data_IF_101947898033
#
_entry.id   IF_101947898033
#
_cell.length_a   1.000
_cell.length_b   1.000
_cell.length_c   1.000
_cell.angle_alpha   90.00
_cell.angle_beta   90.00
_cell.angle_gamma   90.00
#
_symmetry.space_group_name_H-M   'P 1'
#
loop_
_entity.id
_entity.type
_entity.pdbx_description
1 polymer ?
#
# COMPACT_ATOMS: atom_id res chain seq x y z
N UNK A 1 -7.39 54.29 -37.08
CA UNK A 1 -7.80 53.88 -35.39
C UNK A 1 -9.32 54.01 -35.48
N UNK A 2 -9.44 52.20 -35.24
CA UNK A 2 -10.07 52.05 -33.69
C UNK A 2 -9.24 50.94 -33.20
N UNK A 3 -9.63 50.52 -31.80
CA UNK A 3 -8.96 49.67 -31.10
C UNK A 3 -8.92 47.99 -30.96
N UNK A 4 -8.25 47.23 -31.11
CA UNK A 4 -8.81 45.92 -30.97
C UNK A 4 -9.21 45.34 -29.54
N UNK A 5 -10.49 44.80 -29.82
CA UNK A 5 -11.31 43.85 -28.52
C UNK A 5 -10.11 43.14 -28.28
N UNK A 6 -9.03 42.66 -27.98
CA UNK A 6 -8.58 41.44 -27.27
C UNK A 6 -9.54 41.16 -26.37
N UNK A 7 -9.88 39.57 -26.17
CA UNK A 7 -10.71 38.86 -26.26
C UNK A 7 -10.06 38.23 -25.02
N UNK A 8 -10.21 38.64 -23.86
CA UNK A 8 -10.37 38.09 -22.64
C UNK A 8 -10.68 36.80 -21.94
N UNK A 9 -9.85 35.94 -22.47
CA UNK A 9 -10.34 34.59 -21.69
C UNK A 9 -10.66 34.49 -20.68
N UNK A 10 -11.95 33.92 -19.48
CA UNK A 10 -12.53 33.90 -18.28
C UNK A 10 -11.60 32.79 -17.88
N UNK A 11 -10.32 32.16 -18.53
CA UNK A 11 -9.75 31.41 -17.82
C UNK A 11 -8.28 31.43 -17.46
N UNK A 12 -8.15 32.79 -17.29
CA UNK A 12 -6.72 33.28 -16.37
C UNK A 12 -7.07 32.82 -15.18
N UNK A 13 -6.69 31.94 -14.55
CA UNK A 13 -6.27 31.27 -12.71
C UNK A 13 -6.13 29.83 -13.32
N UNK A 14 -5.32 29.46 -12.10
CA UNK A 14 -5.04 27.87 -12.18
C UNK A 14 -6.22 27.27 -12.31
N UNK A 15 -6.05 25.71 -13.29
CA UNK A 15 -7.08 25.02 -13.26
C UNK A 15 -7.31 25.39 -11.82
N UNK A 16 -8.85 25.19 -11.05
CA UNK A 16 -9.76 24.81 -9.95
C UNK A 16 -9.05 23.18 -9.06
N UNK A 17 -8.42 22.76 -9.95
CA UNK A 17 -7.95 20.97 -9.24
C UNK A 17 -6.99 21.16 -9.49
N UNK A 18 -5.26 21.55 -10.08
CA UNK A 18 -4.09 21.14 -9.40
C UNK A 18 -4.62 20.74 -8.05
N UNK A 19 -4.72 19.45 -7.86
CA UNK A 19 -4.58 18.75 -6.54
C UNK A 19 -3.23 19.78 -5.75
N UNK A 20 -3.22 20.32 -4.65
CA UNK A 20 -1.76 20.85 -4.54
C UNK A 20 -0.90 20.07 -4.13
N UNK A 21 0.10 20.37 -4.14
CA UNK A 21 1.22 19.23 -3.85
C UNK A 21 1.18 18.37 -2.60
N UNK A 22 0.68 19.18 -1.69
CA UNK A 22 0.10 18.82 -0.44
C UNK A 22 -0.50 17.34 -0.41
N UNK A 23 -1.92 17.36 -1.28
CA UNK A 23 -2.54 15.59 -1.44
C UNK A 23 -1.50 14.47 -1.56
N UNK A 24 -0.33 14.83 -2.24
CA UNK A 24 0.37 14.10 -2.20
C UNK A 24 1.75 13.67 -1.73
N UNK A 25 1.97 15.00 -1.07
CA UNK A 25 2.70 14.60 0.55
C UNK A 25 2.25 13.98 1.26
N UNK A 26 1.12 13.24 1.85
CA UNK A 26 0.62 12.62 2.09
C UNK A 26 0.87 11.35 1.56
N UNK A 27 1.26 10.80 0.99
CA UNK A 27 1.69 9.76 0.06
C UNK A 27 3.11 9.23 0.41
N UNK A 28 3.65 10.08 1.64
CA UNK A 28 5.30 10.25 0.93
C UNK A 28 5.54 8.95 2.64
N UNK A 29 6.40 8.22 2.14
CA UNK A 29 6.60 6.33 2.59
C UNK A 29 6.89 7.55 4.05
N UNK A 30 8.03 8.05 4.08
CA UNK A 30 8.18 9.12 5.49
C UNK A 30 7.22 9.52 6.54
N UNK A 31 6.22 9.94 6.01
CA UNK A 31 5.00 10.32 6.57
C UNK A 31 4.43 9.04 7.19
N UNK A 32 3.86 7.96 6.33
CA UNK A 32 2.93 7.09 6.50
C UNK A 32 3.74 6.52 7.77
N UNK A 33 5.14 5.80 7.36
CA UNK A 33 5.91 5.50 8.69
C UNK A 33 5.89 6.00 9.59
N UNK A 34 5.94 7.24 9.95
CA UNK A 34 5.84 8.13 11.20
C UNK A 34 4.59 8.07 12.25
N UNK A 35 3.45 7.63 11.03
CA UNK A 35 2.23 7.78 11.47
C UNK A 35 1.99 5.85 12.07
N UNK A 36 2.57 5.02 11.26
CA UNK A 36 2.71 3.56 11.88
C UNK A 36 3.37 3.61 12.76
N UNK A 37 4.75 5.15 13.63
CA UNK A 37 5.17 4.79 14.69
C UNK A 37 4.16 5.17 16.08
N UNK A 38 3.70 6.38 15.71
CA UNK A 38 2.78 6.87 16.42
C UNK A 38 1.64 5.90 16.72
N UNK A 39 0.63 5.25 15.94
CA UNK A 39 -0.03 4.49 16.03
C UNK A 39 0.10 2.72 16.44
N UNK A 40 1.24 2.58 15.92
CA UNK A 40 1.83 1.20 16.79
C UNK A 40 2.16 0.82 18.35
N UNK A 41 1.43 2.06 18.76
CA UNK A 41 1.27 1.41 20.36
C UNK A 41 0.53 0.67 21.15
N UNK A 42 0.92 -0.30 21.93
CA UNK A 42 -0.40 -1.05 22.59
C UNK A 42 -1.30 -0.28 23.14
N UNK A 43 -2.34 -0.65 23.13
CA UNK A 43 -3.50 0.21 24.24
C UNK A 43 -3.04 0.04 25.19
N UNK A 44 -2.88 -1.16 25.71
CA UNK A 44 -2.66 -1.41 26.91
C UNK A 44 -1.78 -0.26 27.75
N UNK A 45 -0.96 -0.33 27.00
CA UNK A 45 0.13 0.57 27.53
C UNK A 45 -0.26 2.15 27.79
N UNK A 46 -1.18 2.64 26.91
CA UNK A 46 -2.01 3.99 27.39
C UNK A 46 -2.77 3.81 28.78
N UNK A 47 -1.88 4.20 29.65
CA UNK A 47 -2.79 4.53 31.26
C UNK A 47 -3.64 5.62 30.92
N UNK A 48 -4.80 5.78 31.04
CA UNK A 48 -5.84 6.53 30.74
C UNK A 48 -5.35 8.06 32.00
N UNK A 49 -5.19 8.89 30.59
CA UNK A 49 -4.94 10.28 31.69
C UNK A 49 -6.28 10.88 31.91
N UNK A 50 -6.21 10.10 33.65
CA UNK A 50 -7.71 10.26 34.22
C UNK A 50 -8.07 11.47 33.96
N UNK A 51 -8.90 12.11 33.22
CA UNK A 51 -9.73 12.93 33.13
C UNK A 51 -10.78 13.11 34.46
N UNK A 52 -9.92 13.68 35.37
CA UNK A 52 -10.86 14.25 36.86
C UNK A 52 -12.29 14.64 37.06
N UNK A 53 -12.89 14.88 35.67
CA UNK A 53 -14.35 15.34 35.82
C UNK A 53 -15.42 14.24 35.40
N UNK A 54 -14.98 13.05 34.77
CA UNK A 54 -15.98 12.17 34.35
C UNK A 54 -16.22 10.62 35.91
N UNK A 55 -16.53 11.09 36.96
CA UNK A 55 -17.03 10.38 37.97
C UNK A 55 -17.56 10.75 39.24
N UNK A 56 -18.40 12.11 39.22
CA UNK A 56 -19.03 12.57 40.03
C UNK A 56 -20.61 12.32 40.07
N UNK A 57 -21.26 12.14 38.79
CA UNK A 57 -22.17 12.42 38.54
C UNK A 57 -22.94 10.65 38.15
N UNK A 58 -21.95 10.01 37.38
CA UNK A 58 -22.71 9.13 37.06
C UNK A 58 -22.92 7.89 38.59
N UNK A 59 -21.98 8.11 39.75
CA UNK A 59 -22.08 7.44 41.19
C UNK A 59 -23.31 7.70 42.07
N UNK A 60 -24.19 8.78 41.84
CA UNK A 60 -25.29 9.74 41.93
C UNK A 60 -26.43 8.82 41.64
N UNK A 61 -26.51 8.35 40.64
CA UNK A 61 -27.87 8.06 39.73
C UNK A 61 -27.88 6.53 40.08
N UNK A 62 -27.06 5.63 40.18
CA UNK A 62 -27.05 4.37 40.40
C UNK A 62 -28.19 4.36 41.97
N UNK A 63 -27.91 5.35 42.88
CA UNK A 63 -28.14 4.71 44.37
C UNK A 63 -29.65 5.07 44.46
N UNK A 64 -30.55 5.74 43.61
CA UNK A 64 -31.99 6.08 43.81
C UNK A 64 -32.95 5.35 42.55
N UNK A 65 -32.68 4.77 41.67
CA UNK A 65 -33.28 3.80 40.76
C UNK A 65 -33.70 2.53 40.84
N UNK A 66 -33.19 1.83 41.87
CA UNK A 66 -33.75 0.56 42.39
C UNK A 66 -35.16 -0.07 42.83
N UNK A 67 -35.96 0.87 42.68
CA UNK A 67 -37.11 0.69 43.34
C UNK A 67 -38.34 1.22 42.08
N UNK A 68 -37.68 1.37 40.93
CA UNK A 68 -38.68 1.79 39.55
C UNK A 68 -38.61 0.76 38.23
N UNK A 69 -40.02 0.32 37.95
CA UNK A 69 -40.25 -0.80 36.89
C UNK A 69 -39.02 -0.34 35.03
N UNK A 70 -38.74 -1.09 34.86
CA UNK A 70 -37.04 -0.16 33.48
C UNK A 70 -38.54 0.11 32.33
N UNK A 71 -38.46 1.36 32.16
CA UNK A 71 -38.79 2.80 31.34
C UNK A 71 -38.36 2.10 29.91
N UNK A 72 -39.08 1.91 29.42
CA UNK A 72 -38.53 1.74 27.73
C UNK A 72 -37.57 2.64 26.80
N UNK A 73 -37.62 3.68 27.46
CA UNK A 73 -36.95 4.76 27.31
C UNK A 73 -35.68 4.98 27.79
N UNK A 74 -35.61 4.57 28.80
CA UNK A 74 -34.38 4.14 29.27
C UNK A 74 -33.41 2.99 28.49
N UNK A 75 -33.95 1.99 28.79
CA UNK A 75 -33.79 0.84 27.96
C UNK A 75 -33.00 0.99 26.27
N UNK A 76 -34.11 1.60 25.97
CA UNK A 76 -33.56 2.35 24.21
C UNK A 76 -32.48 3.48 24.18
N UNK A 77 -31.96 4.27 25.47
CA UNK A 77 -31.14 5.44 25.40
C UNK A 77 -30.11 4.30 25.75
N UNK A 78 -29.61 3.48 26.11
CA UNK A 78 -28.50 2.63 27.04
C UNK A 78 -27.97 1.65 25.96
N UNK A 79 -29.37 1.57 25.01
CA UNK A 79 -28.93 0.65 23.96
C UNK A 79 -28.02 1.58 23.24
N UNK A 80 -28.77 2.37 22.59
CA UNK A 80 -27.73 3.83 21.95
C UNK A 80 -26.61 4.27 21.89
N UNK A 81 -26.35 4.43 23.54
CA UNK A 81 -25.13 4.67 24.07
C UNK A 81 -24.16 3.68 24.05
N UNK A 82 -24.13 2.29 24.25
CA UNK A 82 -24.02 1.29 23.52
C UNK A 82 -23.26 0.44 22.18
N UNK A 83 -24.27 1.12 21.35
CA UNK A 83 -24.21 1.25 19.95
C UNK A 83 -22.51 2.52 19.13
N UNK A 84 -23.13 3.52 20.14
CA UNK A 84 -22.20 4.21 19.93
C UNK A 84 -20.49 4.61 20.57
N UNK A 85 -20.98 3.46 21.44
CA UNK A 85 -19.92 3.11 22.54
C UNK A 85 -18.67 2.00 21.99
N UNK A 86 -19.46 1.06 21.04
CA UNK A 86 -19.02 -0.02 19.89
C UNK A 86 -18.52 0.41 18.82
N UNK A 87 -18.94 1.91 18.15
CA UNK A 87 -18.69 2.12 17.23
C UNK A 87 -17.36 3.06 16.88
N UNK A 88 -17.32 3.91 18.19
CA UNK A 88 -15.84 4.71 19.00
C UNK A 88 -14.81 3.59 19.07
N UNK A 89 -15.31 2.75 19.65
CA UNK A 89 -13.72 0.93 19.82
C UNK A 89 -13.27 0.89 18.69
N UNK A 90 -14.80 0.58 17.33
CA UNK A 90 -13.80 0.00 16.46
C UNK A 90 -13.45 1.11 15.46
N UNK A 91 -14.08 2.08 15.66
CA UNK A 91 -13.13 3.60 14.76
C UNK A 91 -11.47 3.18 15.20
N UNK A 92 -11.35 3.20 16.94
CA UNK A 92 -9.94 4.01 17.19
C UNK A 92 -8.96 2.34 16.94
N UNK A 93 -9.72 1.36 16.78
CA UNK A 93 -8.96 -0.59 15.86
C UNK A 93 -8.61 -0.04 15.00
N UNK A 94 -9.43 0.66 14.18
CA UNK A 94 -9.15 0.79 12.13
C UNK A 94 -7.54 1.77 12.25
N UNK A 95 -8.16 2.92 13.00
CA UNK A 95 -7.10 4.16 12.99
C UNK A 95 -5.28 3.55 13.78
N UNK A 96 -5.72 2.44 14.79
CA UNK A 96 -4.48 1.96 15.58
C UNK A 96 -3.71 0.73 14.51
N UNK A 97 -2.73 0.71 14.02
CA UNK A 97 -1.58 -0.31 13.60
C UNK A 97 -1.48 -1.13 14.24
N UNK A 98 -1.80 -1.73 15.56
CA UNK A 98 -1.24 -2.93 16.35
C UNK A 98 -2.34 -3.62 16.30
N UNK A 99 -3.55 -3.73 15.50
CA UNK A 99 -4.85 -4.61 15.36
C UNK A 99 -4.31 -4.89 14.02
N UNK A 100 -3.01 -4.20 13.31
CA UNK A 100 -3.28 -5.17 11.90
C UNK A 100 -2.78 -6.81 11.82
N UNK A 101 -3.47 -7.23 11.37
CA UNK A 101 -2.95 -8.94 11.09
C UNK A 101 -3.13 -9.40 9.46
N UNK A 102 -2.01 -9.69 9.43
CA UNK A 102 -2.04 -10.65 7.67
C UNK A 102 -3.11 -11.67 7.57
N UNK A 103 -3.34 -12.18 8.63
CA UNK A 103 -4.02 -13.44 8.50
C UNK A 103 -5.74 -13.26 8.31
N UNK A 104 -5.94 -11.87 9.00
CA UNK A 104 -7.39 -11.07 8.39
C UNK A 104 -7.19 -10.06 10.03
N UNK A 105 -7.85 -9.20 9.60
CA UNK A 105 -8.46 -8.37 11.01
C UNK A 105 -9.60 -7.27 10.64
N UNK A 106 -10.03 -6.22 11.39
CA UNK A 106 -11.56 -5.24 11.12
C UNK A 106 -11.28 -4.63 9.96
N UNK A 107 -10.08 -4.01 9.64
CA UNK A 107 -10.25 -3.66 7.97
C UNK A 107 -11.16 -4.72 6.81
N UNK A 108 -10.45 -6.04 7.04
CA UNK A 108 -10.69 -7.45 6.16
C UNK A 108 -12.39 -7.50 6.38
N UNK A 109 -12.54 -7.01 7.66
CA UNK A 109 -13.99 -7.89 7.60
C UNK A 109 -15.28 -6.93 7.27
N UNK A 110 -14.67 -5.28 7.47
CA UNK A 110 -15.41 -4.15 7.15
C UNK A 110 -15.57 -4.24 5.53
N UNK A 111 -14.24 -4.19 4.89
CA UNK A 111 -14.22 -4.39 3.28
C UNK A 111 -14.89 -5.48 2.42
N UNK A 112 -15.18 -6.24 2.91
CA UNK A 112 -16.02 -7.57 2.48
C UNK A 112 -17.29 -7.02 2.47
N UNK A 113 -18.22 -5.74 2.98
CA UNK A 113 -19.15 -5.90 2.76
C UNK A 113 -19.03 -4.69 1.76
N UNK A 114 -18.45 -4.40 0.81
CA UNK A 114 -17.94 -3.48 -0.15
C UNK A 114 -17.38 -4.39 -1.61
N UNK A 115 -16.93 -5.42 -1.44
CA UNK A 115 -16.57 -6.74 -2.19
C UNK A 115 -17.48 -7.12 -3.42
N UNK A 116 -17.65 -6.88 -4.74
CA UNK A 116 -18.37 -7.17 -5.70
C UNK A 116 -18.24 -8.67 -5.71
N UNK A 117 -19.56 -8.99 -5.66
CA UNK A 117 -19.12 -10.90 -5.57
C UNK A 117 -19.35 -11.39 -7.11
N UNK A 118 -18.70 -12.54 -8.14
CA UNK A 118 -19.44 -13.01 -9.07
C UNK A 118 -18.08 -12.32 -10.40
N UNK A 119 -16.77 -11.92 -9.94
CA UNK A 119 -15.85 -11.78 -10.88
C UNK A 119 -15.58 -13.07 -11.60
N UNK A 120 -15.78 -13.25 -12.84
CA UNK A 120 -15.09 -14.48 -13.38
C UNK A 120 -13.49 -15.03 -12.84
N UNK A 121 -12.89 -13.84 -13.24
CA UNK A 121 -11.30 -14.00 -12.51
C UNK A 121 -11.04 -13.54 -11.18
N UNK A 122 -11.55 -13.17 -10.52
CA UNK A 122 -11.37 -13.13 -9.02
C UNK A 122 -12.40 -13.52 -8.27
N UNK A 123 -12.36 -15.25 -8.30
CA UNK A 123 -13.51 -15.62 -7.93
C UNK A 123 -13.32 -15.97 -6.34
N UNK A 124 -14.44 -15.40 -5.52
CA UNK A 124 -14.87 -16.23 -3.89
C UNK A 124 -15.11 -17.03 -4.06
N UNK A 125 -14.49 -18.38 -3.58
CA UNK A 125 -14.72 -19.32 -3.02
C UNK A 125 -16.27 -20.00 -2.80
N UNK A 126 -16.66 -21.07 -4.05
CA UNK A 126 -17.91 -21.14 -4.02
C UNK A 126 -18.19 -21.97 -3.10
N UNK A 127 -17.92 -22.03 -1.74
CA UNK A 127 -18.30 -23.16 -0.76
C UNK A 127 -18.43 -22.23 0.67
N UNK A 128 -18.71 -21.03 0.47
CA UNK A 128 -19.66 -19.57 1.58
C UNK A 128 -18.69 -19.59 2.73
N UNK A 129 -17.59 -20.63 2.62
CA UNK A 129 -16.33 -19.63 3.53
C UNK A 129 -16.32 -18.03 3.15
N UNK A 130 -15.99 -17.18 4.19
CA UNK A 130 -15.36 -15.91 4.20
C UNK A 130 -14.22 -15.79 3.46
N UNK A 131 -14.14 -15.37 2.32
CA UNK A 131 -12.84 -15.33 1.41
C UNK A 131 -12.02 -14.64 2.34
N UNK A 132 -10.93 -15.65 2.06
CA UNK A 132 -9.54 -15.45 2.75
C UNK A 132 -8.85 -14.27 2.54
N UNK A 133 -8.94 -13.16 3.35
CA UNK A 133 -8.17 -12.00 3.51
C UNK A 133 -7.01 -11.21 2.09
N UNK A 134 -6.35 -12.80 2.49
CA UNK A 134 -4.95 -12.89 0.93
C UNK A 134 -5.56 -13.10 -0.51
N UNK A 135 -6.72 -13.22 -0.71
CA UNK A 135 -7.77 -13.44 -1.83
C UNK A 135 -7.36 -12.20 -2.72
N UNK A 136 -7.47 -11.76 -3.82
CA UNK A 136 -7.94 -10.99 -4.43
C UNK A 136 -8.98 -10.50 -4.84
N UNK A 137 -9.97 -9.57 -4.42
CA UNK A 137 -11.42 -9.27 -4.51
C UNK A 137 -11.46 -7.78 -5.24
N UNK A 138 -12.75 -7.88 -5.92
CA UNK A 138 -12.86 -6.34 -6.86
C UNK A 138 -13.82 -6.17 -5.90
N UNK A 139 -13.47 -4.44 -5.48
CA UNK A 139 -14.28 -3.21 -4.96
C UNK A 139 -15.78 -2.69 -5.61
N UNK A 140 -16.41 -2.30 -4.90
CA UNK A 140 -17.17 -1.50 -5.47
C UNK A 140 -16.90 -0.27 -4.95
N UNK A 141 -15.97 0.58 -6.53
CA UNK A 141 -15.58 1.68 -5.77
C UNK A 141 -17.03 2.82 -5.37
N UNK A 142 -17.76 2.62 -5.99
CA UNK A 142 -18.87 3.83 -5.89
C UNK A 142 -19.56 3.36 -4.12
N UNK A 143 -19.77 2.36 -3.81
CA UNK A 143 -20.26 2.34 -2.74
C UNK A 143 -19.10 2.51 -1.54
N UNK A 144 -17.72 1.96 -2.03
CA UNK A 144 -16.50 2.34 -0.78
C UNK A 144 -16.93 4.09 -0.79
N UNK A 145 -16.77 4.53 -1.89
CA UNK A 145 -15.84 6.45 -2.13
C UNK A 145 -17.11 7.29 -1.28
N UNK A 146 -18.39 6.56 -1.88
CA UNK A 146 -19.65 7.18 -1.43
C UNK A 146 -20.38 7.38 -0.44
N UNK A 147 -20.15 5.73 0.49
CA UNK A 147 -20.45 5.61 1.83
C UNK A 147 -20.74 6.71 2.51
N UNK A 148 -21.48 6.29 3.40
CA UNK A 148 -22.14 7.31 4.73
C UNK A 148 -21.74 6.12 6.19
N UNK A 149 -21.37 5.04 5.95
CA UNK A 149 -21.19 3.99 7.14
C UNK A 149 -19.29 4.87 7.44
N UNK A 150 -19.09 5.16 8.65
CA UNK A 150 -18.11 5.57 9.30
C UNK A 150 -17.35 4.72 9.15
N UNK A 151 -17.34 3.33 9.43
CA UNK A 151 -16.62 2.19 9.54
C UNK A 151 -15.83 2.15 8.09
N UNK A 152 -16.53 1.99 6.97
CA UNK A 152 -16.49 1.68 5.66
C UNK A 152 -15.25 2.70 5.56
N UNK A 153 -15.24 4.64 5.43
CA UNK A 153 -14.76 5.02 5.24
C UNK A 153 -13.50 5.50 6.09
N UNK A 154 -13.31 4.50 7.26
CA UNK A 154 -12.22 4.76 7.89
C UNK A 154 -11.36 3.06 7.26
N UNK A 155 -12.13 2.43 6.76
CA UNK A 155 -11.27 0.82 6.67
C UNK A 155 -10.57 1.07 5.04
N UNK A 156 -9.24 0.69 4.94
CA UNK A 156 -8.42 0.60 3.69
C UNK A 156 -8.27 -1.17 2.93
N UNK A 157 -8.46 -0.91 1.89
CA UNK A 157 -8.26 -2.32 1.20
C UNK A 157 -6.93 -2.51 1.59
N UNK A 158 -6.80 -3.75 0.91
CA UNK A 158 -5.53 -4.40 0.59
C UNK A 158 -5.42 -4.06 -0.71
N UNK A 159 -3.60 -4.55 -0.71
CA UNK A 159 -3.34 -4.56 -2.18
C UNK A 159 -3.74 -4.82 -3.31
N UNK A 160 -3.54 -6.71 -2.96
CA UNK A 160 -4.68 -7.33 -3.79
C UNK A 160 -5.62 -7.14 -4.30
N UNK A 161 -6.83 -6.68 -3.79
CA UNK A 161 -7.69 -5.77 -3.89
C UNK A 161 -8.17 -4.99 -4.71
N UNK A 162 -6.99 -3.37 -4.35
CA UNK A 162 -6.72 -2.09 -5.33
C UNK A 162 -6.20 -2.69 -6.69
N UNK A 163 -4.93 -4.11 -7.15
CA UNK A 163 -4.63 -4.51 -8.33
C UNK A 163 -5.27 -4.61 -8.91
N UNK A 164 -6.72 -5.83 -8.24
CA UNK A 164 -7.62 -6.57 -9.11
C UNK A 164 -9.08 -5.97 -9.49
N UNK A 165 -9.32 -4.92 -9.19
CA UNK A 165 -10.18 -3.46 -9.34
C UNK A 165 -9.54 -2.71 -10.25
N UNK A 166 -8.43 -2.44 -10.42
CA UNK A 166 -7.58 -1.55 -11.04
C UNK A 166 -7.73 -2.39 -12.35
N UNK A 167 -7.45 -3.67 -12.79
CA UNK A 167 -7.49 -4.24 -13.75
C UNK A 167 -8.80 -4.46 -14.00
N UNK A 168 -9.78 -4.65 -13.41
CA UNK A 168 -10.98 -5.54 -14.05
C UNK A 168 -11.70 -3.55 -14.28
N UNK A 169 -11.30 -2.85 -14.33
CA UNK A 169 -11.50 -1.35 -14.87
C UNK A 169 -10.93 -1.25 -16.33
N UNK A 170 -10.07 -1.73 -16.77
CA UNK A 170 -8.98 -1.59 -17.71
C UNK A 170 -9.53 -2.37 -18.90
N UNK A 171 -9.33 -3.73 -19.64
CA UNK A 171 -9.68 -4.25 -20.39
C UNK A 171 -9.92 -6.15 -19.87
N UNK A 172 -10.47 -6.93 -21.05
CA UNK A 172 -9.84 -8.07 -20.77
C UNK A 172 -8.69 -8.63 -20.59
N UNK A 173 -7.80 -8.36 -21.90
CA UNK A 173 -7.08 -8.49 -22.50
C UNK A 173 -5.83 -8.40 -20.80
N UNK A 174 -5.70 -7.76 -20.26
CA UNK A 174 -5.17 -7.36 -18.86
C UNK A 174 -5.00 -8.04 -18.05
N UNK A 175 -6.20 -7.87 -17.76
CA UNK A 175 -6.42 -9.38 -16.78
C UNK A 175 -6.56 -10.31 -17.41
N UNK A 176 -6.41 -10.98 -18.03
CA UNK A 176 -5.98 -12.34 -18.77
C UNK A 176 -4.12 -12.30 -18.46
N UNK A 177 -3.49 -11.12 -18.86
CA UNK A 177 -1.90 -11.46 -18.85
C UNK A 177 -1.36 -11.26 -17.99
N UNK A 178 -1.68 -10.27 -17.16
CA UNK A 178 -1.60 -10.19 -15.39
C UNK A 178 -1.97 -11.76 -14.97
N UNK A 179 -2.87 -12.52 -15.07
CA UNK A 179 -2.97 -13.87 -14.74
C UNK A 179 -2.69 -14.81 -15.15
N UNK A 180 -2.23 -14.55 -16.17
CA UNK A 180 -1.21 -15.71 -17.09
C UNK A 180 0.19 -16.39 -16.67
N UNK A 181 -0.05 -17.40 -16.01
CA UNK A 181 1.94 -17.89 -15.56
C UNK A 181 2.58 -17.30 -16.72
N UNK A 182 1.96 -17.43 -18.23
CA UNK A 182 3.08 -17.99 -18.99
C UNK A 182 3.66 -16.63 -19.74
N UNK A 183 3.35 -15.55 -19.03
CA UNK A 183 3.98 -14.29 -19.75
C UNK A 183 4.64 -14.10 -18.65
N UNK A 184 6.17 -13.62 -19.03
CA UNK A 184 7.09 -13.47 -18.32
C UNK A 184 7.55 -12.07 -17.30
N UNK A 185 6.98 -11.17 -17.95
CA UNK A 185 6.90 -9.89 -17.60
C UNK A 185 5.63 -9.14 -17.63
N UNK A 186 4.99 -8.40 -16.60
CA UNK A 186 3.42 -7.83 -16.94
C UNK A 186 3.65 -6.45 -16.65
N UNK A 187 3.42 -4.92 -17.18
CA UNK A 187 3.87 -4.49 -16.07
C UNK A 187 2.33 -3.33 -16.61
N UNK A 188 1.98 -2.48 -15.26
CA UNK A 188 0.72 -1.95 -16.17
C UNK A 188 1.28 -0.67 -15.18
N UNK A 189 0.67 1.09 -16.00
CA UNK A 189 1.68 2.13 -15.59
C UNK A 189 0.31 2.78 -15.60
N UNK A 190 0.04 3.97 -14.75
CA UNK A 190 -0.33 5.06 -14.95
C UNK A 190 0.28 6.38 -14.60
N UNK A 191 0.01 7.22 -15.72
CA UNK A 191 0.46 8.59 -15.31
C UNK A 191 -0.95 9.17 -14.13
N UNK A 192 -0.27 10.06 -13.57
CA UNK A 192 -1.29 10.89 -12.58
C UNK A 192 -1.29 12.20 -13.13
N UNK A 193 -2.22 12.91 -13.61
CA UNK A 193 -2.58 14.18 -13.95
C UNK A 193 -1.80 14.40 -15.08
N UNK A 194 -1.30 13.57 -16.05
CA UNK A 194 -1.66 13.34 -17.32
C UNK A 194 0.24 14.39 -17.82
N UNK A 195 0.97 14.19 -16.87
CA UNK A 195 2.10 14.98 -17.46
C UNK A 195 2.96 13.97 -16.87
N UNK A 196 3.94 13.93 -18.36
CA UNK A 196 5.07 13.25 -18.13
C UNK A 196 5.88 13.09 -17.37
N UNK A 197 5.97 14.22 -16.67
CA UNK A 197 6.71 14.62 -15.65
C UNK A 197 6.10 14.14 -14.17
N UNK A 198 5.18 13.43 -14.52
CA UNK A 198 4.20 13.54 -12.62
C UNK A 198 4.47 12.04 -12.35
N UNK A 199 3.74 12.16 -11.13
CA UNK A 199 3.62 10.67 -10.75
C UNK A 199 3.34 9.41 -11.36
N UNK A 200 3.75 8.58 -11.04
CA UNK A 200 2.94 7.28 -12.26
C UNK A 200 2.89 5.76 -11.30
N UNK A 201 1.65 5.77 -11.30
CA UNK A 201 1.25 4.40 -10.66
C UNK A 201 1.85 2.86 -11.19
N UNK A 202 2.75 2.34 -10.75
CA UNK A 202 3.00 0.98 -11.27
C UNK A 202 2.34 -0.18 -10.28
N UNK A 203 1.99 -1.23 -11.17
CA UNK A 203 1.70 -2.58 -11.20
C UNK A 203 2.52 -3.23 -12.22
N UNK A 204 3.81 -3.96 -11.60
CA UNK A 204 4.83 -4.64 -12.38
C UNK A 204 4.52 -5.90 -11.50
N UNK A 205 4.19 -7.18 -12.70
CA UNK A 205 4.77 -8.60 -12.12
C UNK A 205 5.97 -9.34 -12.69
N UNK A 206 6.83 -10.06 -12.51
CA UNK A 206 7.60 -11.21 -12.68
C UNK A 206 7.70 -12.23 -11.93
N UNK A 207 7.35 -13.46 -13.20
CA UNK A 207 6.36 -14.79 -12.67
C UNK A 207 5.15 -14.40 -11.02
N UNK A 208 5.90 -14.94 -10.11
CA UNK A 208 4.50 -14.89 -8.92
C UNK A 208 5.41 -13.81 -8.20
N UNK A 209 6.02 -12.57 -8.18
CA UNK A 209 6.64 -11.20 -8.42
C UNK A 209 6.09 -10.42 -7.95
N UNK A 210 5.26 -9.28 -7.69
CA UNK A 210 4.76 -8.15 -7.97
C UNK A 210 5.32 -7.12 -6.63
N UNK A 211 5.85 -6.17 -7.59
CA UNK A 211 6.34 -4.51 -7.45
C UNK A 211 5.08 -3.70 -7.52
N UNK A 212 4.60 -2.86 -6.42
CA UNK A 212 3.72 -1.82 -6.64
C UNK A 212 4.07 -0.82 -6.23
N UNK A 213 4.09 0.46 -6.54
CA UNK A 213 4.38 1.47 -6.08
C UNK A 213 3.59 3.15 -6.95
N UNK A 214 4.19 4.00 -6.38
CA UNK A 214 4.38 5.55 -7.37
C UNK A 214 5.65 6.01 -7.18
N UNK A 215 6.36 5.98 -8.19
CA UNK A 215 7.83 6.85 -8.83
C UNK A 215 7.08 7.99 -9.79
N UNK A 216 8.46 8.84 -9.68
CA UNK A 216 8.88 10.26 -10.65
C UNK A 216 9.58 9.32 -11.17
N UNK A 217 9.76 9.35 -13.03
CA UNK A 217 10.93 9.23 -13.73
C UNK A 217 11.52 10.15 -14.13
N UNK A 218 12.76 10.68 -13.42
CA UNK A 218 13.85 11.37 -13.58
C UNK A 218 14.98 11.13 -14.61
N UNK A 219 14.60 10.38 -15.74
CA UNK A 219 15.39 9.98 -17.08
C UNK A 219 16.68 8.65 -16.58
N UNK A 220 17.01 9.55 -15.43
CA UNK A 220 18.05 8.22 -15.13
C UNK A 220 17.90 7.50 -13.87
N UNK A 221 16.50 7.81 -13.49
CA UNK A 221 16.61 6.82 -12.21
C UNK A 221 14.77 7.03 -12.31
N UNK A 222 14.09 5.75 -11.02
CA UNK A 222 13.30 6.26 -10.74
C UNK A 222 12.83 6.64 -9.28
N UNK A 223 12.79 7.73 -8.92
CA UNK A 223 12.22 8.70 -7.80
C UNK A 223 11.10 7.53 -7.08
N UNK A 224 10.71 6.92 -5.94
CA UNK A 224 9.74 6.36 -5.92
C UNK A 224 9.14 7.46 -4.12
N UNK A 225 8.02 7.35 -4.30
CA UNK A 225 7.20 7.77 -3.17
C UNK A 225 6.97 6.67 -2.33
N UNK A 226 6.69 5.91 -2.75
CA UNK A 226 5.80 4.52 -2.19
C UNK A 226 6.21 3.11 -2.69
N UNK A 227 7.20 2.14 -1.85
CA UNK A 227 7.43 0.62 -2.68
C UNK A 227 7.21 -0.42 -2.03
N UNK A 228 6.53 -0.98 -2.71
CA UNK A 228 6.05 -2.37 -1.94
C UNK A 228 6.16 -4.18 -3.26
N UNK A 229 6.66 -4.28 -2.27
CA UNK A 229 7.13 -5.64 -3.03
C UNK A 229 5.89 -6.89 -2.37
N UNK A 230 5.55 -7.62 -3.14
CA UNK A 230 4.31 -8.78 -2.64
C UNK A 230 4.93 -9.76 -3.33
N UNK A 231 4.06 -11.35 -3.11
CA UNK A 231 4.22 -12.31 -3.92
C UNK A 231 2.61 -12.94 -4.53
N UNK A 232 2.48 -13.30 -5.27
CA UNK A 232 1.38 -14.60 -5.45
C UNK A 232 1.94 -15.95 -5.35
N UNK A 233 1.28 -16.69 -4.34
CA UNK A 233 1.54 -18.20 -4.39
C UNK A 233 0.44 -19.03 -5.98
N UNK A 234 0.56 -20.37 -5.27
CA UNK A 234 0.25 -21.05 -6.92
C UNK A 234 -1.24 -21.34 -6.49
N UNK A 235 -2.02 -21.07 -5.36
CA UNK A 235 -3.13 -20.93 -4.24
C UNK A 235 -3.83 -19.71 -4.84
N UNK A 236 -3.04 -18.89 -5.08
CA UNK A 236 -3.63 -17.57 -5.53
C UNK A 236 -3.65 -16.69 -4.71
N UNK A 237 -3.25 -16.60 -3.07
CA UNK A 237 -2.99 -15.67 -2.16
C UNK A 237 -2.10 -15.14 -2.10
N UNK A 238 -1.95 -13.38 -1.81
CA UNK A 238 -1.02 -12.17 -1.84
C UNK A 238 -0.40 -12.49 -0.37
N UNK A 239 0.77 -12.01 -0.57
CA UNK A 239 1.69 -11.55 0.27
C UNK A 239 2.63 -10.77 0.34
N UNK A 240 2.89 -9.87 0.91
CA UNK A 240 3.74 -8.86 1.24
C UNK A 240 4.86 -9.06 2.00
N UNK A 241 5.99 -9.16 1.18
CA UNK A 241 7.05 -9.31 1.37
C UNK A 241 8.15 -8.26 1.58
N UNK A 242 7.74 -6.88 1.25
CA UNK A 242 8.86 -5.66 1.57
C UNK A 242 7.79 -4.72 1.11
N UNK A 243 8.09 -3.55 2.71
CA UNK A 243 7.35 -2.32 2.47
C UNK A 243 8.81 -1.00 3.06
N UNK A 244 8.96 -0.17 1.62
CA UNK A 244 9.86 0.86 2.17
C UNK A 244 9.09 2.03 2.98
N UNK A 245 10.05 2.27 4.20
CA UNK A 245 9.56 2.73 5.00
C UNK A 245 10.03 4.39 5.05
N UNK A 246 11.21 4.80 3.95
CA UNK A 246 11.46 5.57 3.21
C UNK A 246 11.30 6.02 1.77
N UNK A 247 11.38 7.31 0.94
CA UNK A 247 11.31 7.36 -0.15
C UNK A 247 12.52 6.98 -0.51
N UNK A 248 13.13 6.45 -1.82
CA UNK A 248 13.53 5.80 -2.68
C UNK A 248 14.05 5.99 -4.33
N UNK A 249 14.92 5.53 -4.29
CA UNK A 249 15.32 5.38 -5.98
C UNK A 249 15.69 4.14 -6.59
N UNK A 250 15.03 3.69 -7.31
CA UNK A 250 15.15 2.93 -8.59
C UNK A 250 16.63 3.12 -9.69
N UNK A 251 17.72 2.59 -9.76
CA UNK A 251 18.49 3.17 -10.88
C UNK A 251 17.52 2.62 -12.45
N UNK A 252 18.45 3.76 -13.40
CA UNK A 252 17.91 3.41 -15.20
C UNK A 252 19.35 2.81 -16.15
N UNK A 253 19.57 1.80 -16.07
CA UNK A 253 20.61 1.04 -16.55
C UNK A 253 20.37 0.95 -18.07
N UNK A 254 21.20 1.72 -18.83
CA UNK A 254 20.83 0.68 -20.46
C UNK A 254 19.59 1.51 -20.36
N UNK A 255 18.77 2.41 -20.32
CA UNK A 255 17.71 2.77 -20.59
C UNK A 255 16.57 1.63 -19.68
N UNK A 256 16.86 0.49 -18.71
CA UNK A 256 15.89 -0.33 -18.31
C UNK A 256 16.19 0.28 -16.77
N UNK A 257 14.49 0.29 -16.24
CA UNK A 257 14.57 0.53 -14.83
C UNK A 257 15.02 -0.79 -13.98
N UNK A 258 15.89 -0.68 -12.82
CA UNK A 258 16.47 -2.09 -12.43
C UNK A 258 15.01 -2.09 -11.26
N UNK A 259 13.96 -2.60 -11.15
CA UNK A 259 12.98 -2.58 -10.64
C UNK A 259 13.65 -3.31 -9.32
N UNK A 260 14.17 -4.20 -9.14
CA UNK A 260 14.53 -5.07 -7.76
C UNK A 260 15.34 -4.59 -7.02
N UNK A 261 16.73 -3.39 -7.54
CA UNK A 261 16.99 -2.29 -6.74
C UNK A 261 16.25 -1.12 -6.19
N UNK A 262 16.71 -1.25 -4.73
CA UNK A 262 15.91 0.39 -4.14
C UNK A 262 16.42 0.87 -2.96
N UNK A 263 17.35 2.10 -3.42
CA UNK A 263 17.90 2.85 -2.55
C UNK A 263 17.31 3.72 -1.86
N UNK A 264 17.03 3.63 -0.75
CA UNK A 264 16.61 4.72 0.49
C UNK A 264 17.37 6.06 0.16
N UNK A 265 16.73 7.19 0.48
CA UNK A 265 17.47 8.95 -0.13
C UNK A 265 18.13 8.87 1.27
N UNK A 266 18.00 7.81 2.47
CA UNK A 266 19.28 8.65 3.13
C UNK A 266 20.38 7.42 3.44
N UNK A 267 20.75 6.14 2.77
CA UNK A 267 21.53 5.60 2.41
C UNK A 267 22.87 6.24 1.74
N UNK A 268 23.65 6.72 2.28
CA UNK A 268 24.78 7.04 1.92
C UNK A 268 25.35 6.13 0.96
N UNK A 269 25.70 6.02 -0.28
CA UNK A 269 26.02 6.19 -1.18
C UNK A 269 27.65 5.40 -0.99
N UNK A 270 28.17 4.08 -1.49
CA UNK A 270 29.40 3.76 -1.04
C UNK A 270 29.43 3.75 -2.39
N UNK A 271 29.78 4.83 -3.39
CA UNK A 271 30.61 4.61 -3.94
C UNK A 271 31.99 4.72 -3.81
N UNK A 272 33.17 3.57 -4.41
CA UNK A 272 34.11 3.91 -4.34
C UNK A 272 34.68 5.41 -5.29
N UNK A 273 35.26 6.13 -4.75
CA UNK A 273 35.65 7.45 -5.16
C UNK A 273 37.10 7.23 -5.37
N UNK A 274 37.14 6.38 -6.71
CA UNK A 274 38.87 6.28 -7.16
C UNK A 274 38.70 5.42 -8.46
N UNK A 275 38.26 5.31 -9.43
CA UNK A 275 39.25 4.86 -10.78
C UNK A 275 39.17 5.47 -11.95
N UNK A 276 39.43 6.59 -11.93
CA UNK A 276 39.25 7.06 -13.64
C UNK A 276 40.52 6.59 -14.20
N UNK A 277 40.46 4.83 -14.64
CA UNK A 277 41.61 4.29 -15.77
C UNK A 277 40.11 3.38 -16.28
N UNK A 278 40.31 3.88 -17.62
CA UNK A 278 39.92 2.83 -18.95
C UNK A 278 41.04 1.83 -19.30
N UNK A 279 40.86 0.76 -19.20
CA UNK A 279 41.58 -0.40 -20.05
C UNK A 279 41.06 -0.12 -21.82
N UNK A 280 41.69 -0.81 -22.50
CA UNK A 280 41.53 -0.84 -23.78
C UNK A 280 40.49 -2.21 -24.45
N UNK A 281 39.93 -1.87 -25.77
CA UNK A 281 39.24 -2.89 -26.75
C UNK A 281 40.07 -4.25 -26.48
N UNK A 282 39.75 -5.50 -25.98
CA UNK A 282 39.44 -6.38 -26.76
C UNK A 282 38.91 -7.65 -26.41
N UNK A 283 37.68 -7.99 -26.99
CA UNK A 283 37.13 -9.49 -26.95
C UNK A 283 38.03 -10.92 -27.01
N UNK A 284 38.18 -11.65 -26.69
CA UNK A 284 37.71 -13.00 -27.41
C UNK A 284 36.30 -13.68 -26.06
N UNK A 285 35.48 -14.22 -26.59
CA UNK A 285 34.97 -15.68 -27.34
C UNK A 285 34.61 -16.44 -25.57
N UNK A 286 33.39 -17.12 -25.89
CA UNK A 286 32.55 -18.08 -25.85
C UNK A 286 33.63 -19.09 -24.89
N UNK A 287 34.00 -19.89 -23.90
CA UNK A 287 33.12 -21.81 -23.64
C UNK A 287 33.52 -21.53 -22.29
N UNK A 288 32.61 -22.48 -22.06
CA UNK A 288 32.31 -23.49 -20.97
C UNK A 288 32.62 -24.29 -21.17
N UNK A 289 32.20 -25.87 -20.55
CA UNK A 289 32.62 -26.12 -18.85
C UNK A 289 33.78 -26.98 -18.46
N UNK A 290 33.52 -26.86 -17.31
CA UNK A 290 33.75 -28.28 -16.47
C UNK A 290 34.28 -28.24 -14.89
N UNK A 291 33.40 -29.10 -14.37
CA UNK A 291 33.58 -30.04 -12.76
C UNK A 291 34.58 -29.86 -12.07
N UNK A 292 35.37 -29.79 -11.33
CA UNK A 292 35.18 -30.89 -10.14
C UNK A 292 35.63 -29.82 -8.52
N UNK A 293 35.26 -30.16 -7.28
CA UNK A 293 35.58 -30.20 -6.36
C UNK A 293 36.17 -31.80 -5.30
N UNK A 294 36.66 -32.18 -5.04
CA UNK A 294 37.07 -30.97 -3.43
C UNK A 294 38.68 -31.32 -2.60
N UNK A 295 39.20 -30.14 -1.58
CA UNK A 295 40.03 -30.86 -0.45
C UNK A 295 40.24 -29.68 0.31
N UNK A 296 39.63 -30.34 1.79
CA UNK A 296 40.01 -29.63 2.84
C UNK A 296 41.65 -29.66 3.05
N UNK A 297 41.77 -28.67 3.92
CA UNK A 297 42.99 -28.06 4.73
C UNK A 297 42.61 -26.61 6.12
N UNK A 298 41.81 -27.10 7.07
CA UNK A 298 42.61 -26.24 8.17
C UNK A 298 44.16 -26.43 8.84
N UNK A 299 45.02 -25.89 9.45
CA UNK A 299 44.37 -25.19 10.66
C UNK A 299 45.16 -24.45 11.24
N UNK A 300 45.19 -22.99 12.32
CA UNK A 300 45.58 -22.50 13.19
C UNK A 300 45.40 -21.16 14.31
N UNK A 301 44.43 -21.73 14.56
CA UNK A 301 44.06 -20.64 16.23
C UNK A 301 45.61 -19.84 16.43
N UNK A 302 44.82 -18.36 16.98
CA UNK A 302 45.96 -17.87 17.72
C UNK A 302 44.46 -17.11 19.25
N UNK A 303 44.84 -17.47 20.26
CA UNK A 303 44.42 -16.91 21.11
C UNK A 303 45.02 -16.54 22.53
N UNK A 304 44.62 -15.16 22.72
CA UNK A 304 45.60 -14.65 23.99
C UNK A 304 44.71 -13.40 24.46
N UNK A 305 43.53 -13.74 25.07
CA UNK A 305 43.46 -13.38 26.72
C UNK A 305 43.22 -12.22 27.43
N UNK A 306 42.03 -12.03 28.22
CA UNK A 306 41.44 -10.93 29.07
C UNK A 306 41.52 -11.32 30.99
N UNK A 307 42.20 -10.41 31.85
CA UNK A 307 41.27 -9.92 31.95
C UNK A 307 41.58 -8.40 32.91
N UNK A 308 40.29 -7.83 33.52
CA UNK A 308 39.48 -7.91 34.74
C UNK A 308 38.58 -6.52 34.67
N UNK A 309 37.67 -6.87 34.97
CA UNK A 309 36.29 -5.77 35.56
C UNK A 309 36.37 -5.51 36.91
N UNK A 310 35.89 -4.07 37.19
CA UNK A 310 35.13 -4.50 38.26
C UNK A 310 33.67 -3.83 37.51
N UNK A 311 32.54 -4.64 38.28
CA UNK A 311 31.23 -3.76 38.27
C UNK A 311 31.26 -2.86 38.85
N UNK A 312 30.43 -1.86 37.84
CA UNK A 312 28.65 -0.94 38.28
C UNK A 312 27.89 -1.11 37.52
N UNK A 313 26.43 -2.84 37.80
CA UNK A 313 25.39 -2.73 37.89
C UNK A 313 25.20 -1.59 38.69
N UNK A 314 23.99 -0.72 38.21
CA UNK A 314 22.92 -0.39 38.88
C UNK A 314 22.98 1.55 38.18
N UNK A 315 22.16 1.25 37.09
CA UNK A 315 22.07 2.49 36.23
C UNK A 315 21.71 2.13 34.39
N UNK A 316 22.03 1.39 33.79
CA UNK A 316 22.47 1.14 32.34
C UNK A 316 21.28 0.04 32.15
N UNK A 317 20.07 0.34 32.85
CA UNK A 317 18.48 -1.04 32.59
C UNK A 317 17.57 -0.35 32.37
N UNK A 318 17.24 0.92 32.35
CA UNK A 318 16.24 1.96 31.94
C UNK A 318 16.55 3.34 31.13
N UNK A 319 17.78 2.43 30.22
CA UNK A 319 17.88 3.43 28.85
C UNK A 319 17.89 2.77 27.72
N UNK A 320 18.45 1.09 27.77
CA UNK A 320 18.09 0.49 26.69
C UNK A 320 17.47 -0.17 26.11
N UNK A 321 15.59 -0.04 27.05
CA UNK A 321 14.38 0.19 26.61
C UNK A 321 13.41 0.86 25.51
N UNK A 322 14.21 2.15 25.95
CA UNK A 322 13.78 3.46 24.81
C UNK A 322 14.48 3.28 23.09
N UNK A 323 15.45 3.04 23.21
CA UNK A 323 16.38 3.02 21.97
C UNK A 323 16.19 2.12 20.84
N UNK A 324 15.27 0.76 21.51
CA UNK A 324 15.05 -0.11 20.28
C UNK A 324 13.76 -0.63 19.68
N UNK A 325 12.97 0.72 20.24
CA UNK A 325 12.03 1.25 19.36
C UNK A 325 11.63 2.00 17.76
N UNK A 326 13.01 2.20 17.64
CA UNK A 326 13.14 3.58 16.48
C UNK A 326 13.20 3.11 15.07
N UNK A 327 13.57 1.86 14.97
CA UNK A 327 13.80 1.74 13.33
C UNK A 327 12.77 0.24 12.83
N UNK A 328 12.04 1.06 12.04
CA UNK A 328 10.93 0.46 11.11
C UNK A 328 11.63 -0.66 10.90
N UNK A 329 11.44 -1.97 10.92
CA UNK A 329 11.87 -3.34 9.67
C UNK A 329 11.09 -2.81 8.36
N UNK A 330 11.21 -3.12 7.20
CA UNK A 330 10.84 -2.97 5.84
C UNK A 330 10.60 -4.17 5.42
N UNK A 331 10.87 -4.99 6.48
CA UNK A 331 10.07 -7.25 6.28
C UNK A 331 9.42 -7.18 7.27
N UNK A 332 8.78 -6.15 8.55
CA UNK A 332 7.71 -6.61 9.48
C UNK A 332 6.51 -6.44 8.74
N UNK A 333 6.03 -7.47 9.02
CA UNK A 333 4.62 -8.09 8.50
C UNK A 333 3.61 -7.31 9.08
N UNK A 334 3.24 -6.26 9.62
CA UNK A 334 2.50 -5.46 10.11
C UNK A 334 2.73 -4.11 9.33
N UNK A 335 3.94 -3.64 9.65
CA UNK A 335 4.21 -2.61 8.91
C UNK A 335 3.65 -2.88 7.31
N UNK A 336 4.10 -3.46 6.96
CA UNK A 336 4.24 -4.25 5.31
C UNK A 336 2.58 -4.45 4.93
N UNK A 337 1.72 -4.52 5.53
CA UNK A 337 0.33 -4.76 5.63
C UNK A 337 -0.46 -3.38 5.56
N UNK A 338 -0.07 -2.48 6.58
CA UNK A 338 0.10 -0.90 6.93
C UNK A 338 0.09 -0.60 5.43
N UNK A 339 1.01 -0.42 4.91
CA UNK A 339 1.55 0.14 3.90
C UNK A 339 0.93 -0.13 2.65
N UNK A 340 0.98 -1.12 2.41
CA UNK A 340 0.68 -1.87 1.55
C UNK A 340 -0.94 -1.65 1.18
N UNK A 341 -2.00 -1.23 1.93
CA UNK A 341 -3.36 -0.54 2.29
C UNK A 341 -3.41 0.51 2.38
N UNK A 342 -1.84 1.43 2.56
CA UNK A 342 -2.16 3.02 2.34
C UNK A 342 -2.23 3.38 0.79
N UNK A 343 -0.82 2.38 -0.27
CA UNK A 343 -0.98 2.46 -1.43
C UNK A 343 -2.14 2.11 -2.22
N UNK A 344 -3.15 0.84 -1.16
CA UNK A 344 -4.24 0.08 -2.29
C UNK A 344 -5.20 1.09 -2.00
N UNK A 345 -5.16 2.46 -0.88
CA UNK A 345 -6.63 3.28 -1.00
C UNK A 345 -6.29 4.29 -2.13
N UNK A 346 -4.74 4.48 -2.21
CA UNK A 346 -4.81 5.74 -3.30
C UNK A 346 -4.63 5.22 -4.79
N UNK A 347 -4.50 4.13 -4.79
CA UNK A 347 -4.78 3.35 -6.38
C UNK A 347 -5.64 3.40 -6.57
N UNK A 348 -7.21 3.04 -5.86
CA UNK A 348 -8.38 3.52 -5.81
C UNK A 348 -8.67 4.97 -5.79
N UNK A 349 -8.45 5.35 -4.98
CA UNK A 349 -8.66 7.36 -5.14
C UNK A 349 -8.26 7.49 -6.00
N UNK A 350 -6.99 7.77 -6.82
CA UNK A 350 -6.55 8.09 -8.56
C UNK A 350 -7.69 7.78 -9.33
N UNK A 351 -7.93 6.58 -9.40
CA UNK A 351 -9.50 6.03 -10.73
C UNK A 351 -10.55 6.53 -10.81
N UNK A 352 -10.84 6.66 -8.94
CA UNK A 352 -12.42 7.15 -8.49
C UNK A 352 -12.57 8.96 -8.93
N UNK A 353 -11.53 9.36 -8.71
CA UNK A 353 -11.56 10.50 -9.48
C UNK A 353 -11.71 11.32 -10.41
N UNK A 354 -11.22 10.40 -11.57
CA UNK A 354 -11.05 10.46 -12.80
C UNK A 354 -12.13 9.83 -13.01
N UNK A 355 -13.37 8.92 -12.76
CA UNK A 355 -14.28 8.24 -12.85
C UNK A 355 -15.69 9.26 -12.54
N UNK A 356 -15.52 10.10 -11.81
CA UNK A 356 -16.24 11.45 -10.89
C UNK A 356 -16.06 12.71 -11.61
N UNK A 357 -14.79 12.92 -11.32
CA UNK A 357 -14.23 14.42 -12.64
C UNK A 357 -14.45 14.69 -14.10
N UNK A 358 -15.23 13.15 -14.91
CA UNK A 358 -15.13 12.85 -16.37
C UNK A 358 -14.16 13.20 -17.04
N UNK A 359 -13.02 13.11 -16.30
CA UNK A 359 -11.46 13.29 -16.92
C UNK A 359 -11.74 11.47 -17.71
N UNK A 360 -10.41 11.95 -18.48
CA UNK A 360 -10.10 11.03 -19.29
C UNK A 360 -9.00 9.98 -18.55
N UNK A 361 -9.33 8.76 -18.30
CA UNK A 361 -9.00 7.82 -17.39
C UNK A 361 -8.21 6.86 -18.20
N UNK A 362 -6.70 7.25 -18.62
CA UNK A 362 -5.63 6.73 -19.27
C UNK A 362 -4.89 5.70 -18.50
N UNK A 363 -4.18 4.31 -18.83
CA UNK A 363 -3.33 3.97 -18.63
C UNK A 363 -2.94 3.48 -19.74
N UNK A 364 -1.48 2.74 -19.44
CA UNK A 364 -0.70 1.66 -20.45
C UNK A 364 -0.19 0.63 -19.84
N UNK A 365 -0.33 -0.70 -20.47
CA UNK A 365 0.18 -2.03 -20.09
C UNK A 365 0.97 -2.94 -20.85
N UNK A 366 1.82 -3.22 -20.69
CA UNK A 366 2.96 -4.09 -21.47
C UNK A 366 2.99 -5.67 -20.55
N UNK A 367 2.73 -6.65 -21.77
CA UNK A 367 3.27 -7.92 -21.53
C UNK A 367 3.65 -8.34 -22.34
N UNK A 368 5.35 -9.14 -22.13
CA UNK A 368 6.46 -9.62 -23.02
C UNK A 368 6.69 -8.60 -23.85
N UNK A 369 7.15 -7.31 -23.76
CA UNK A 369 7.22 -6.41 -24.63
C UNK A 369 6.07 -5.54 -25.20
N UNK A 370 4.95 -6.03 -25.75
CA UNK A 370 4.45 -5.48 -25.82
C UNK A 370 3.05 -4.32 -25.38
N UNK A 371 3.37 -3.36 -25.66
CA UNK A 371 2.44 -2.76 -24.84
C UNK A 371 1.47 -1.86 -25.33
N UNK A 372 0.36 -1.86 -24.57
CA UNK A 372 -0.85 -1.34 -25.05
C UNK A 372 -1.24 -0.44 -24.38
N UNK A 373 -2.12 0.84 -24.87
CA UNK A 373 -2.59 1.75 -24.39
C UNK A 373 -4.40 2.04 -23.91
N UNK A 374 -4.61 2.09 -23.18
CA UNK A 374 -6.64 1.90 -23.11
C UNK A 374 -6.83 3.33 -22.09
N UNK A 375 -8.26 3.63 -22.40
CA UNK A 375 -9.22 3.94 -21.18
C UNK A 375 -9.63 3.19 -20.63
N UNK A 376 -9.39 3.49 -19.33
CA UNK A 376 -10.10 2.84 -18.37
C UNK A 376 -11.64 3.21 -18.38
N UNK A 377 -12.66 2.77 -17.87
CA UNK A 377 -14.55 2.46 -17.57
C UNK A 377 -14.37 2.44 -16.80
N UNK A 378 -15.66 3.03 -15.97
CA UNK A 378 -16.41 2.44 -15.31
C UNK A 378 -16.95 0.94 -15.22
N UNK A 379 -17.29 0.63 -15.93
CA UNK A 379 -17.54 -1.04 -15.91
C UNK A 379 -16.67 -1.46 -15.81
N UNK A 380 -16.63 -3.04 -15.47
CA UNK A 380 -16.17 -3.73 -14.55
C UNK A 380 -15.83 -5.44 -15.59
N UNK A 381 -14.61 -5.25 -16.08
CA UNK A 381 -14.67 -6.66 -16.48
C UNK A 381 -14.70 -7.59 -15.95
N UNK A 382 -15.12 -9.41 -16.56
CA UNK A 382 -15.72 -10.21 -16.24
C UNK A 382 -16.52 -10.43 -15.32
N UNK A 383 -17.58 -9.64 -15.16
CA UNK A 383 -18.95 -9.38 -14.89
C UNK A 383 -20.18 -10.03 -15.72
N UNK A 384 -21.15 -10.65 -15.22
CA UNK A 384 -22.36 -11.42 -16.48
C UNK A 384 -23.06 -9.90 -16.98
N UNK A 385 -22.97 -9.80 -18.50
CA UNK A 385 -23.48 -9.07 -18.87
C UNK A 385 -23.37 -7.96 -20.05
N UNK A 386 -21.51 -8.78 -19.98
CA UNK A 386 -20.71 -8.07 -21.10
C UNK A 386 -20.78 -8.75 -22.59
N UNK A 387 -21.36 -9.65 -22.71
CA UNK A 387 -20.81 -10.83 -23.68
C UNK A 387 -22.31 -10.30 -24.66
N UNK A 388 -22.52 -9.21 -24.64
CA UNK A 388 -23.94 -8.72 -25.46
C UNK A 388 -23.46 -7.52 -26.23
N UNK A 389 -22.87 -6.99 -26.09
CA UNK A 389 -22.82 -5.05 -26.58
C UNK A 389 -21.70 -5.45 -27.66
N UNK A 390 -20.75 -6.15 -27.88
CA UNK A 390 -19.24 -6.01 -28.77
C UNK A 390 -19.63 -6.73 -30.60
N UNK A 391 -20.82 -6.89 -30.71
CA UNK A 391 -21.31 -7.05 -32.07
C UNK A 391 -22.06 -6.22 -32.80
N UNK A 392 -21.88 -5.19 -32.20
CA UNK A 392 -22.98 -3.73 -33.16
C UNK A 392 -22.06 -2.89 -32.97
N UNK A 393 -20.50 -2.48 -33.70
CA UNK A 393 -20.56 -1.40 -34.42
C UNK A 393 -19.63 -1.15 -35.45
#
# INVERSE_FOLDING_TARGET
MPASLRNLSPFKGKPLWEPDDEEWEDLNATHISSTYKASFKDPAQYVPRKTTNASALSRFSSTITSFLPPCPTKLAAEARLREEEELRDKLEELHNTYYSDPDGDLHDTIMASVHIPTSRYFQLDRAGCFAAPRVPHVIDLERYFNTQDALVGAAYPRLSDAVATILSHTDRECVEAFLDPRIKEFVYRREVDGSVAGNTLVVRRVGNGVIAGSYRNLGFSLSWTLYVKALFSATGLWYETYASPVAGTSPIVNGVPMWDIFLPVNTAFPFPASSLALPPSSLPAFEAPESSLPLEISPRKIVLATPHSPTKEAQQAERDSEEENNTISPTDERFMLYQSRALARYLLRDIWIRFEGRYECKATWEADGVVKSVRLKKALVGFAGEDDDDEMF
#
